data_IF_013323783944
#
_entry.id   IF_013323783944
#
_cell.length_a   1.000
_cell.length_b   1.000
_cell.length_c   1.000
_cell.angle_alpha   90.00
_cell.angle_beta   90.00
_cell.angle_gamma   90.00
#
_symmetry.space_group_name_H-M   'P 1'
#
loop_
_entity.id
_entity.type
_entity.pdbx_description
1 polymer ?
#
# COMPACT_ATOMS: atom_id res chain seq x y z
N UNK A 1 -55.75 10.10 40.95
CA UNK A 1 -55.38 9.44 39.52
C UNK A 1 -53.82 10.81 39.32
N UNK A 2 -52.87 9.84 38.60
CA UNK A 2 -52.01 9.98 38.41
C UNK A 2 -51.23 9.11 37.58
N UNK A 3 -50.31 10.02 36.69
CA UNK A 3 -49.50 9.42 35.57
C UNK A 3 -49.62 8.75 34.76
N UNK A 4 -50.08 8.85 33.26
CA UNK A 4 -50.15 8.48 32.10
C UNK A 4 -49.18 9.34 31.00
N UNK A 5 -48.63 10.35 31.90
CA UNK A 5 -47.58 11.35 31.21
C UNK A 5 -46.12 11.13 30.82
N UNK A 6 -45.20 9.79 31.86
CA UNK A 6 -43.76 9.42 32.05
C UNK A 6 -43.98 8.65 30.39
N UNK A 7 -44.32 7.55 30.45
CA UNK A 7 -44.50 6.91 29.56
C UNK A 7 -44.10 7.21 27.95
N UNK A 8 -44.76 8.16 27.54
CA UNK A 8 -44.41 9.04 26.22
C UNK A 8 -43.17 9.62 26.19
N UNK A 9 -42.85 10.31 27.18
CA UNK A 9 -41.16 10.93 26.91
C UNK A 9 -40.24 9.92 27.17
N UNK A 10 -40.11 8.62 27.83
CA UNK A 10 -39.35 8.09 27.72
C UNK A 10 -39.46 6.78 26.55
N UNK A 11 -40.71 6.79 25.84
CA UNK A 11 -40.65 6.00 24.37
C UNK A 11 -39.90 6.75 23.05
N UNK A 12 -40.04 7.91 23.23
CA UNK A 12 -39.55 9.41 22.48
C UNK A 12 -38.26 9.17 22.37
N UNK A 13 -37.39 9.08 23.90
CA UNK A 13 -35.57 8.90 23.86
C UNK A 13 -35.33 7.46 23.74
N UNK A 14 -36.47 6.55 24.07
CA UNK A 14 -35.53 5.34 23.12
C UNK A 14 -35.81 5.33 21.56
N UNK A 15 -36.54 6.00 21.45
CA UNK A 15 -36.71 5.94 19.88
C UNK A 15 -35.57 6.65 19.37
N UNK A 16 -35.10 7.95 19.89
CA UNK A 16 -33.86 8.56 19.52
C UNK A 16 -32.73 8.27 19.70
N UNK A 17 -32.67 7.15 20.75
CA UNK A 17 -31.32 6.75 21.27
C UNK A 17 -31.15 5.35 19.85
N UNK A 18 -32.49 4.64 19.40
CA UNK A 18 -32.51 3.88 18.55
C UNK A 18 -31.64 4.36 16.95
N UNK A 19 -32.80 5.26 16.73
CA UNK A 19 -32.10 5.93 15.79
C UNK A 19 -30.71 6.47 15.45
N UNK A 20 -30.02 7.01 16.76
CA UNK A 20 -28.40 7.21 16.89
C UNK A 20 -27.81 5.88 16.09
N UNK A 21 -28.18 4.95 17.14
CA UNK A 21 -27.42 3.62 17.39
C UNK A 21 -27.45 2.80 15.71
N UNK A 22 -28.51 2.95 15.11
CA UNK A 22 -28.78 2.93 13.89
C UNK A 22 -27.52 3.98 12.84
N UNK A 23 -27.63 5.16 12.90
CA UNK A 23 -26.79 6.52 12.21
C UNK A 23 -24.86 5.79 12.65
N UNK A 24 -24.73 5.59 13.78
CA UNK A 24 -23.29 4.89 14.15
C UNK A 24 -23.17 3.87 13.45
N UNK A 25 -24.38 3.05 13.29
CA UNK A 25 -23.76 1.32 12.57
C UNK A 25 -23.40 1.62 11.38
N UNK A 26 -24.31 2.01 10.38
CA UNK A 26 -24.29 2.33 8.81
C UNK A 26 -22.74 3.53 9.30
N UNK A 27 -22.91 4.51 10.03
CA UNK A 27 -21.19 5.27 9.69
C UNK A 27 -20.00 4.06 9.42
N UNK A 28 -20.33 3.32 10.90
CA UNK A 28 -19.03 1.90 11.17
C UNK A 28 -19.33 1.11 9.87
N UNK A 29 -19.97 1.14 8.86
CA UNK A 29 -20.37 -0.01 8.43
C UNK A 29 -19.69 0.55 6.53
N UNK A 30 -19.82 2.09 6.59
CA UNK A 30 -19.38 2.93 5.52
C UNK A 30 -17.88 2.95 5.84
N UNK A 31 -17.26 3.02 6.90
CA UNK A 31 -15.85 3.67 7.01
C UNK A 31 -15.41 1.61 6.71
N UNK A 32 -16.11 0.66 7.34
CA UNK A 32 -15.18 -0.12 7.13
C UNK A 32 -15.20 -1.12 5.47
N UNK A 33 -16.58 -0.31 5.15
CA UNK A 33 -16.47 -0.83 3.51
C UNK A 33 -15.44 0.11 2.31
N UNK A 34 -15.53 1.11 2.76
CA UNK A 34 -14.94 2.60 2.36
C UNK A 34 -13.28 1.82 2.69
N UNK A 35 -12.76 1.96 3.79
CA UNK A 35 -11.60 0.95 3.93
C UNK A 35 -11.05 -0.51 3.00
N UNK A 36 -11.87 -0.80 2.79
CA UNK A 36 -11.31 -2.33 2.05
C UNK A 36 -11.38 -2.01 0.42
N UNK A 37 -12.33 -1.00 0.27
CA UNK A 37 -11.99 -0.45 -1.30
C UNK A 37 -10.80 0.24 -1.34
N UNK A 38 -10.47 0.63 -0.57
CA UNK A 38 -8.84 1.71 -0.52
C UNK A 38 -8.32 0.58 -0.64
N UNK A 39 -8.20 -0.18 0.40
CA UNK A 39 -6.95 -1.84 -0.06
C UNK A 39 -7.67 -2.56 -1.11
N UNK A 40 -8.11 -2.61 -1.75
CA UNK A 40 -8.55 -2.84 -3.23
C UNK A 40 -7.92 -2.52 -4.15
N UNK A 41 -7.99 -1.14 -4.40
CA UNK A 41 -7.67 -0.62 -5.03
C UNK A 41 -5.95 -0.15 -5.27
N UNK A 42 -5.60 -0.35 -4.23
CA UNK A 42 -3.89 0.00 -3.96
C UNK A 42 -3.16 -1.31 -4.51
N UNK A 43 -4.20 -2.61 -3.96
CA UNK A 43 -3.50 -3.79 -4.19
C UNK A 43 -3.22 -4.00 -5.75
N UNK A 44 -4.64 -3.58 -6.49
CA UNK A 44 -4.49 -3.38 -7.96
C UNK A 44 -3.87 -2.76 -8.50
N UNK A 45 -3.52 -1.32 -8.14
CA UNK A 45 -2.37 -0.32 -8.16
C UNK A 45 -1.01 -1.45 -8.44
N UNK A 46 -0.42 -1.71 -7.07
CA UNK A 46 0.55 -2.40 -7.14
C UNK A 46 0.74 -3.53 -7.80
N UNK A 47 -0.26 -4.74 -8.13
CA UNK A 47 -0.57 -5.67 -9.47
C UNK A 47 0.01 -5.48 -10.65
N UNK A 48 -0.99 -4.02 -11.21
CA UNK A 48 -0.53 -3.59 -12.27
C UNK A 48 1.00 -3.02 -12.34
N UNK A 49 1.54 -2.42 -11.95
CA UNK A 49 3.37 -1.83 -11.29
C UNK A 49 3.75 -3.21 -11.61
N UNK A 50 3.56 -3.82 -10.61
CA UNK A 50 4.48 -5.36 -10.89
C UNK A 50 4.24 -6.05 -12.17
N UNK A 51 3.20 -6.16 -12.60
CA UNK A 51 3.31 -6.76 -13.92
C UNK A 51 3.98 -6.16 -15.19
N UNK A 52 4.04 -4.64 -15.31
CA UNK A 52 5.01 -4.03 -15.68
C UNK A 52 6.57 -4.28 -15.93
N UNK A 53 7.22 -4.52 -14.38
CA UNK A 53 7.95 -4.60 -14.04
C UNK A 53 8.57 -6.33 -14.22
N UNK A 54 7.76 -6.94 -14.01
CA UNK A 54 7.89 -8.62 -14.53
C UNK A 54 8.24 -8.50 -15.57
N UNK A 55 6.98 -7.85 -16.59
CA UNK A 55 7.19 -8.14 -18.04
C UNK A 55 8.33 -7.76 -18.78
N UNK A 56 9.08 -6.57 -18.05
CA UNK A 56 10.70 -6.48 -18.62
C UNK A 56 11.36 -7.42 -17.92
N UNK A 57 11.32 -7.77 -16.76
CA UNK A 57 12.54 -8.47 -16.18
C UNK A 57 12.56 -9.80 -17.47
N UNK A 58 11.23 -10.32 -17.67
CA UNK A 58 10.74 -11.88 -18.23
C UNK A 58 11.42 -12.19 -19.22
N UNK A 59 10.67 -10.65 -20.39
CA UNK A 59 11.44 -10.53 -21.73
C UNK A 59 13.39 -10.41 -21.58
N UNK A 60 13.84 -10.27 -20.34
CA UNK A 60 15.80 -10.34 -19.92
C UNK A 60 15.77 -11.69 -19.59
N UNK A 61 14.56 -12.92 -19.20
CA UNK A 61 15.22 -14.07 -19.49
C UNK A 61 15.37 -15.21 -20.41
N UNK A 62 15.02 -14.73 -21.73
CA UNK A 62 14.62 -14.89 -22.81
C UNK A 62 15.56 -15.46 -23.87
N UNK A 63 16.33 -13.96 -23.20
CA UNK A 63 17.70 -12.97 -24.03
C UNK A 63 18.65 -13.52 -23.85
N UNK A 64 18.82 -14.63 -22.84
CA UNK A 64 20.48 -14.91 -22.11
C UNK A 64 21.63 -15.58 -23.63
N UNK A 65 21.32 -15.88 -24.89
CA UNK A 65 21.76 -16.66 -25.76
C UNK A 65 22.36 -15.34 -26.61
N UNK A 66 22.35 -14.47 -26.47
CA UNK A 66 23.12 -13.60 -27.41
C UNK A 66 23.73 -12.17 -26.93
N UNK A 67 24.95 -12.21 -27.23
CA UNK A 67 26.32 -11.03 -26.14
C UNK A 67 25.99 -9.78 -26.20
N UNK A 68 24.68 -9.21 -26.94
CA UNK A 68 24.26 -7.54 -27.06
C UNK A 68 22.54 -7.58 -26.13
N UNK A 69 22.34 -8.71 -25.48
CA UNK A 69 20.98 -8.97 -24.95
C UNK A 69 20.89 -8.37 -23.59
N UNK A 70 22.00 -8.63 -22.45
CA UNK A 70 22.33 -7.71 -21.45
C UNK A 70 21.96 -6.22 -21.58
N UNK A 71 22.75 -5.69 -22.25
CA UNK A 71 22.91 -4.25 -22.16
C UNK A 71 21.05 -3.37 -22.60
N UNK A 72 20.45 -4.30 -23.80
CA UNK A 72 18.66 -4.29 -23.87
C UNK A 72 18.10 -4.24 -23.04
N UNK A 73 18.50 -5.21 -22.36
CA UNK A 73 17.64 -5.83 -20.51
C UNK A 73 17.89 -4.75 -20.01
N UNK A 74 18.88 -4.38 -19.46
CA UNK A 74 18.91 -3.29 -18.22
C UNK A 74 18.51 -1.87 -19.06
N UNK A 75 19.07 -1.58 -20.32
CA UNK A 75 17.68 -0.39 -21.15
C UNK A 75 16.45 -0.75 -20.50
N UNK A 76 15.78 -1.60 -20.85
CA UNK A 76 14.27 -1.88 -20.92
C UNK A 76 13.50 -1.93 -19.51
N UNK A 77 14.34 -2.34 -18.59
CA UNK A 77 14.22 -2.09 -17.26
C UNK A 77 14.53 -0.25 -16.56
N UNK A 78 15.32 -0.01 -17.16
CA UNK A 78 15.54 1.54 -16.60
C UNK A 78 14.35 2.29 -17.19
N UNK A 79 14.12 2.17 -18.55
CA UNK A 79 12.69 3.08 -19.01
C UNK A 79 11.49 2.54 -17.76
N UNK A 80 10.87 1.35 -17.60
CA UNK A 80 10.07 1.32 -16.81
C UNK A 80 10.40 2.05 -15.60
N UNK A 81 11.70 1.88 -14.76
CA UNK A 81 11.91 2.83 -13.76
C UNK A 81 11.78 4.09 -13.83
N UNK A 82 12.17 4.63 -15.25
CA UNK A 82 12.41 6.09 -15.55
C UNK A 82 10.97 6.80 -15.84
N UNK A 83 10.09 6.21 -16.63
CA UNK A 83 8.56 6.13 -15.95
C UNK A 83 7.85 5.90 -14.80
N UNK A 84 8.06 4.93 -13.94
CA UNK A 84 7.66 5.11 -12.57
C UNK A 84 8.41 6.43 -11.68
N UNK A 85 9.44 6.91 -12.17
CA UNK A 85 10.21 8.26 -11.58
C UNK A 85 9.19 9.40 -11.95
N UNK A 86 9.08 9.33 -13.42
CA UNK A 86 8.78 10.22 -13.89
C UNK A 86 6.79 10.47 -13.21
N UNK A 87 6.39 9.69 -13.21
CA UNK A 87 5.10 9.57 -12.17
C UNK A 87 5.56 9.81 -11.01
N UNK A 88 5.98 9.20 -10.28
CA UNK A 88 6.23 9.88 -8.60
C UNK A 88 8.14 9.84 -8.16
N UNK A 89 8.40 11.04 -7.89
CA UNK A 89 9.76 11.07 -7.82
C UNK A 89 10.50 10.53 -6.86
N UNK A 90 9.70 10.47 -5.80
CA UNK A 90 10.17 9.70 -4.48
C UNK A 90 9.82 8.42 -4.94
N UNK A 91 9.73 7.40 -5.72
CA UNK A 91 10.01 6.25 -6.37
C UNK A 91 11.44 6.09 -6.43
N UNK A 92 12.43 4.58 -6.04
CA UNK A 92 13.77 4.66 -5.77
C UNK A 92 14.29 3.43 -5.88
N UNK A 93 13.47 2.51 -6.35
CA UNK A 93 13.08 0.63 -6.60
C UNK A 93 12.26 0.46 -6.52
N UNK A 94 12.39 -1.24 -6.29
CA UNK A 94 12.03 -2.09 -6.66
C UNK A 94 12.22 -3.05 -5.50
N UNK A 95 11.01 -3.60 -4.85
CA UNK A 95 11.73 -5.11 -3.46
C UNK A 95 10.64 -5.82 -4.39
N UNK A 96 11.36 -7.12 -4.21
CA UNK A 96 10.75 -9.06 -4.30
C UNK A 96 11.68 -9.68 -3.29
N UNK A 97 10.38 -10.44 -2.96
CA UNK A 97 10.91 -10.96 -2.10
C UNK A 97 10.90 -12.77 -2.50
N UNK A 98 11.02 -13.39 -3.05
CA UNK A 98 11.12 -14.78 -3.68
C UNK A 98 10.02 -15.94 -2.70
N UNK A 99 9.14 -16.31 -3.01
CA UNK A 99 8.43 -17.53 -2.03
C UNK A 99 7.79 -16.46 -1.30
N UNK A 100 7.13 -14.96 -1.21
CA UNK A 100 5.97 -14.21 -0.66
C UNK A 100 5.94 -13.70 -1.89
N UNK A 101 4.61 -12.92 -0.79
CA UNK A 101 3.50 -11.97 -1.94
C UNK A 101 4.42 -10.40 -1.84
N UNK A 102 5.62 -10.27 -1.54
CA UNK A 102 6.32 -9.46 -1.39
C UNK A 102 6.70 -9.07 -2.67
N UNK A 103 6.10 -7.81 -3.67
CA UNK A 103 6.15 -6.93 -5.14
C UNK A 103 6.07 -5.78 -4.80
N UNK A 104 6.46 -5.06 -4.22
CA UNK A 104 6.16 -3.52 -4.26
C UNK A 104 7.26 -2.73 -4.61
N UNK A 105 6.89 -1.19 -4.68
CA UNK A 105 7.51 -0.89 -5.24
C UNK A 105 7.88 0.52 -3.99
N UNK A 106 9.47 0.78 -4.05
CA UNK A 106 10.42 1.41 -2.52
C UNK A 106 10.25 2.44 -2.89
N UNK A 107 9.55 3.69 -2.13
CA UNK A 107 9.59 5.14 -1.97
C UNK A 107 11.09 5.52 -1.36
N UNK A 108 11.22 6.58 -1.13
CA UNK A 108 12.06 7.87 -0.50
C UNK A 108 11.76 9.23 -0.08
N UNK A 109 11.27 9.77 0.70
CA UNK A 109 10.97 10.84 1.26
C UNK A 109 11.98 11.78 2.01
N UNK A 110 13.06 11.82 2.04
CA UNK A 110 14.05 12.19 2.71
C UNK A 110 13.73 13.52 3.54
N UNK A 111 13.12 14.76 3.24
CA UNK A 111 12.52 15.75 3.72
C UNK A 111 10.93 15.93 4.95
N UNK A 112 10.65 14.11 4.76
CA UNK A 112 9.59 13.94 5.40
C UNK A 112 9.50 12.14 5.60
N UNK A 113 10.17 11.85 6.81
CA UNK A 113 10.38 10.72 7.21
C UNK A 113 8.81 10.03 7.70
N UNK A 114 8.86 9.20 7.29
CA UNK A 114 7.40 8.21 7.46
C UNK A 114 6.31 8.62 6.62
N UNK A 115 6.64 9.51 5.27
CA UNK A 115 5.73 9.86 4.67
C UNK A 115 4.81 8.83 3.79
N UNK A 116 5.73 7.95 3.35
CA UNK A 116 4.96 6.29 2.86
C UNK A 116 4.22 5.09 3.70
N UNK A 117 4.53 5.52 4.82
CA UNK A 117 3.69 5.20 6.04
C UNK A 117 2.35 5.41 6.06
N UNK A 118 1.60 6.40 5.52
CA UNK A 118 0.17 6.07 5.36
C UNK A 118 -0.33 6.53 4.08
N UNK A 119 0.39 6.80 2.95
CA UNK A 119 0.59 6.92 1.53
C UNK A 119 0.85 5.95 0.66
N UNK A 120 -0.10 5.52 -0.32
CA UNK A 120 -0.06 4.72 -1.50
C UNK A 120 1.43 5.87 -3.00
N UNK A 121 1.79 4.47 -3.49
CA UNK A 121 2.15 5.14 -4.71
C UNK A 121 2.01 6.49 -5.46
N UNK A 122 0.47 7.10 -5.21
CA UNK A 122 0.38 8.01 -5.86
C UNK A 122 0.07 9.67 -5.19
N UNK A 123 0.84 9.18 -4.07
CA UNK A 123 0.73 10.45 -2.66
C UNK A 123 -0.43 10.23 -2.31
N UNK A 124 -1.85 9.49 -2.32
CA UNK A 124 -2.74 9.51 -1.23
C UNK A 124 -2.93 9.25 -0.17
N UNK A 125 -4.15 9.04 0.84
CA UNK A 125 -4.19 7.98 1.91
C UNK A 125 -4.11 6.91 1.84
N UNK A 126 -3.42 6.15 2.55
CA UNK A 126 -3.47 4.98 2.47
C UNK A 126 -3.33 4.31 3.71
N UNK A 127 -4.11 2.87 4.54
CA UNK A 127 -3.68 2.47 5.05
C UNK A 127 -2.73 1.31 5.04
N UNK A 128 -2.80 0.94 3.69
CA UNK A 128 -1.70 -0.35 3.59
C UNK A 128 -0.07 0.35 3.90
N UNK A 129 0.59 1.56 3.58
CA UNK A 129 1.13 2.38 3.13
C UNK A 129 1.62 2.03 1.87
N UNK A 130 3.07 2.30 1.29
CA UNK A 130 3.99 1.58 0.46
C UNK A 130 5.19 1.65 1.17
N UNK A 131 5.98 0.29 0.63
CA UNK A 131 7.45 -0.07 1.55
C UNK A 131 8.24 1.48 1.23
N UNK A 132 8.87 2.15 1.87
CA UNK A 132 10.31 3.05 1.92
C UNK A 132 11.06 2.97 3.17
N UNK A 133 12.19 3.61 1.86
CA UNK A 133 13.65 3.73 2.34
C UNK A 133 14.12 4.62 3.73
N UNK A 134 14.72 4.14 4.46
CA UNK A 134 14.85 5.33 5.82
C UNK A 134 15.47 6.65 5.26
N UNK A 135 15.31 7.51 5.87
CA UNK A 135 15.57 8.69 5.81
C UNK A 135 16.62 9.41 5.61
N UNK A 136 17.65 8.49 6.10
CA UNK A 136 18.97 8.91 6.18
C UNK A 136 19.98 8.08 5.25
N UNK A 137 19.51 7.10 4.38
CA UNK A 137 20.10 5.77 3.36
C UNK A 137 20.31 6.43 2.20
N UNK A 138 21.00 6.68 1.82
CA UNK A 138 21.23 6.93 0.26
C UNK A 138 21.59 5.89 -0.48
N UNK A 139 20.54 5.65 -1.83
CA UNK A 139 21.17 4.52 -2.05
C UNK A 139 21.92 3.91 -3.34
N UNK A 140 22.86 5.11 -3.36
CA UNK A 140 24.06 5.35 -4.04
C UNK A 140 25.51 5.13 -3.28
N UNK A 141 25.48 5.22 -1.97
CA UNK A 141 26.32 5.47 -0.68
C UNK A 141 26.37 4.45 0.25
N UNK A 142 25.06 4.29 0.99
CA UNK A 142 25.12 3.68 1.96
C UNK A 142 24.84 2.34 1.93
N UNK A 143 25.81 1.30 2.34
CA UNK A 143 26.30 -0.23 2.06
C UNK A 143 25.16 -0.96 2.72
N UNK A 144 24.40 -0.47 3.98
CA UNK A 144 23.31 -0.91 4.07
C UNK A 144 21.80 -0.14 4.20
N UNK A 145 20.96 -0.38 3.00
CA UNK A 145 19.52 -0.11 3.05
C UNK A 145 18.47 -0.66 3.87
N UNK A 146 18.07 0.14 4.62
CA UNK A 146 16.42 -0.48 5.93
C UNK A 146 15.41 0.19 4.68
N UNK A 147 14.54 -0.53 4.69
CA UNK A 147 13.37 -0.85 4.06
C UNK A 147 11.95 -0.57 5.35
N UNK A 148 11.30 -0.10 5.19
CA UNK A 148 10.33 -0.16 6.33
C UNK A 148 9.00 -0.14 4.99
N UNK A 149 8.16 -1.22 6.00
CA UNK A 149 6.78 -1.31 5.44
C UNK A 149 5.79 -2.21 6.77
N UNK A 150 4.28 -1.86 6.15
CA UNK A 150 3.57 -2.60 7.39
C UNK A 150 3.75 -3.69 7.26
N UNK A 151 3.12 -4.45 8.67
CA UNK A 151 3.15 -6.14 8.78
C UNK A 151 1.25 -6.08 8.88
N UNK A 152 0.83 -6.17 8.23
CA UNK A 152 -0.68 -6.55 8.39
C UNK A 152 -1.36 -7.90 8.92
N UNK A 153 -2.39 -7.81 9.56
CA UNK A 153 -3.00 -8.73 10.13
C UNK A 153 -3.84 -9.90 9.27
N UNK A 154 -4.11 -9.21 7.62
CA UNK A 154 -4.66 -9.69 7.00
C UNK A 154 -3.95 -10.54 5.86
N UNK A 155 -2.57 -10.58 5.86
CA UNK A 155 -1.59 -10.94 5.54
C UNK A 155 -0.83 -10.39 4.52
N UNK A 156 -1.18 -8.75 4.45
CA UNK A 156 -0.76 -7.75 3.30
C UNK A 156 1.14 -7.34 3.69
N UNK A 157 1.44 -6.76 2.89
CA UNK A 157 2.69 -6.08 3.00
C UNK A 157 3.53 -7.01 3.64
N UNK A 158 4.48 -6.42 4.57
CA UNK A 158 5.36 -7.49 4.86
C UNK A 158 4.98 -8.35 5.95
N UNK A 159 4.23 -8.92 5.99
CA UNK A 159 3.65 -9.59 6.81
C UNK A 159 3.57 -11.62 6.58
N UNK A 160 4.46 -11.65 5.04
CA UNK A 160 4.70 -12.79 4.89
C UNK A 160 6.31 -13.10 5.22
N UNK A 161 6.74 -11.97 5.61
CA UNK A 161 8.43 -12.14 6.18
C UNK A 161 8.35 -12.68 7.55
N UNK A 162 7.30 -13.24 8.25
CA UNK A 162 7.57 -14.21 9.00
C UNK A 162 7.56 -15.92 8.62
N UNK A 163 7.60 -16.02 7.41
CA UNK A 163 8.16 -17.01 6.91
C UNK A 163 9.50 -17.46 7.19
N UNK A 164 10.49 -16.59 7.49
CA UNK A 164 11.53 -16.41 7.37
C UNK A 164 12.26 -16.40 9.08
N UNK A 165 10.96 -16.66 10.16
CA UNK A 165 11.81 -16.90 11.69
C UNK A 165 12.07 -18.10 11.84
#
# INVERSE_FOLDING_TARGET
MPQKRTHKGAQIIAIIIAILLLCVAGFCAYLLIHNQQQKAEQRELFATIAEKVDAAESELGDLEQIGNAEDKRVAQLLEVYRELHSYNSDFVGWIRVPGTENNYPVMQSPDSPNYYLRRNFEKEYSNLGTPYLQENCDIRTCDNLIIYGHHMLDGGMFSDLELYK
#
